data_IF_383500472616
#
_entry.id   IF_383500472616
#
_cell.length_a   1.000
_cell.length_b   1.000
_cell.length_c   1.000
_cell.angle_alpha   90.00
_cell.angle_beta   90.00
_cell.angle_gamma   90.00
#
_symmetry.space_group_name_H-M   'P 1'
#
loop_
_entity.id
_entity.type
_entity.pdbx_description
1 polymer ?
#
# COMPACT_ATOMS: atom_id res chain seq x y z
N UNK A 1 -17.89 -11.94 -3.70
CA UNK A 1 -16.37 -12.11 -4.05
C UNK A 1 -15.34 -11.82 -3.31
N UNK A 2 -14.26 -13.13 -3.09
CA UNK A 2 -13.49 -12.72 -2.54
C UNK A 2 -12.30 -13.18 -3.05
N UNK A 3 -12.16 -12.10 -4.52
CA UNK A 3 -10.78 -11.94 -5.01
C UNK A 3 -11.48 -10.55 -6.13
N UNK A 4 -10.19 -10.08 -5.98
CA UNK A 4 -10.50 -8.58 -6.73
C UNK A 4 -8.58 -8.26 -7.55
N UNK A 5 -8.52 -7.63 -8.48
CA UNK A 5 -7.87 -7.38 -9.40
C UNK A 5 -7.99 -5.94 -9.88
N UNK A 6 -7.39 -4.99 -9.68
CA UNK A 6 -7.70 -3.70 -10.15
C UNK A 6 -6.31 -3.02 -11.08
N UNK A 7 -6.74 -2.32 -12.23
CA UNK A 7 -5.55 -1.63 -12.76
C UNK A 7 -5.87 0.11 -13.00
N UNK A 8 -5.15 0.43 -12.33
CA UNK A 8 -5.36 2.14 -12.49
C UNK A 8 -4.34 2.57 -13.39
N UNK A 9 -4.77 3.68 -14.57
CA UNK A 9 -3.83 4.26 -15.31
C UNK A 9 -3.99 5.79 -15.23
N UNK A 10 -3.17 6.51 -14.39
CA UNK A 10 -2.66 7.83 -13.96
C UNK A 10 -2.41 8.91 -15.30
N UNK A 11 -3.12 9.66 -15.58
CA UNK A 11 -2.83 11.05 -16.31
C UNK A 11 -0.78 10.99 -16.43
N UNK A 12 -0.73 10.68 -15.62
CA UNK A 12 0.91 10.88 -15.88
C UNK A 12 1.83 9.54 -16.70
N UNK A 13 0.89 9.13 -16.77
CA UNK A 13 1.24 7.37 -17.78
C UNK A 13 1.33 6.36 -16.36
N UNK A 14 1.44 6.63 -15.37
CA UNK A 14 2.13 5.90 -13.88
C UNK A 14 0.97 4.73 -14.12
N UNK A 15 1.04 3.37 -13.83
CA UNK A 15 0.20 2.46 -13.59
C UNK A 15 0.04 2.07 -11.80
N UNK A 16 -0.94 2.12 -11.36
CA UNK A 16 -1.13 1.11 -9.91
C UNK A 16 -1.79 -0.25 -10.24
N UNK A 17 -1.46 -1.02 -9.33
CA UNK A 17 -1.87 -2.13 -9.29
C UNK A 17 -2.23 -2.83 -8.40
N UNK A 18 -3.33 -3.43 -8.10
CA UNK A 18 -3.99 -3.66 -7.02
C UNK A 18 -4.48 -4.81 -7.41
N UNK A 19 -4.23 -5.99 -5.96
CA UNK A 19 -4.90 -7.48 -5.92
C UNK A 19 -5.19 -7.64 -4.77
N UNK A 20 -6.52 -8.06 -4.13
CA UNK A 20 -7.13 -8.48 -3.02
C UNK A 20 -7.91 -9.68 -3.07
N UNK A 21 -7.31 -10.96 -2.12
CA UNK A 21 -8.27 -12.30 -1.81
C UNK A 21 -8.47 -12.02 -0.12
N UNK A 22 -9.79 -13.12 -0.17
CA UNK A 22 -10.13 -13.20 1.24
C UNK A 22 -10.53 -14.19 1.58
N UNK A 23 -10.31 -14.48 2.82
CA UNK A 23 -10.75 -15.91 3.08
C UNK A 23 -9.69 -17.29 2.77
N UNK A 24 -10.48 -18.41 3.16
CA UNK A 24 -9.04 -19.39 3.13
C UNK A 24 -8.85 -19.73 1.37
N UNK A 25 -9.37 -19.19 0.35
CA UNK A 25 -8.36 -19.66 -0.72
C UNK A 25 -6.95 -18.87 -0.70
N UNK A 26 -6.66 -17.76 -0.44
CA UNK A 26 -5.64 -17.23 0.30
C UNK A 26 -4.56 -18.35 1.53
N UNK A 27 -3.34 -18.17 1.46
CA UNK A 27 -2.39 -18.84 2.09
C UNK A 27 -1.98 -17.98 3.30
N UNK A 28 -2.19 -17.98 4.52
CA UNK A 28 -1.65 -17.16 5.50
C UNK A 28 0.00 -16.26 5.42
N UNK A 29 0.60 -17.13 4.67
CA UNK A 29 1.96 -16.50 4.37
C UNK A 29 1.71 -15.92 2.60
N UNK A 30 0.89 -15.85 2.15
CA UNK A 30 0.85 -15.08 1.13
C UNK A 30 0.63 -13.67 0.96
N UNK A 31 1.64 -12.97 0.60
CA UNK A 31 1.17 -11.74 0.16
C UNK A 31 0.83 -10.62 0.67
N UNK A 32 2.28 -9.55 1.12
CA UNK A 32 2.34 -8.55 1.23
C UNK A 32 3.26 -7.88 -0.15
N UNK A 33 3.02 -7.77 -1.08
CA UNK A 33 4.18 -7.21 -2.27
C UNK A 33 3.80 -6.29 -2.16
N UNK A 34 4.10 -4.78 -1.43
CA UNK A 34 3.73 -3.81 -1.52
C UNK A 34 5.58 -3.08 -2.37
N UNK A 35 5.24 -3.20 -3.39
CA UNK A 35 6.53 -2.37 -4.39
C UNK A 35 5.98 -1.31 -5.30
N UNK A 36 7.02 0.07 -4.75
CA UNK A 36 6.95 1.24 -5.51
C UNK A 36 8.38 1.07 -6.68
N UNK A 37 8.04 1.13 -7.93
CA UNK A 37 9.02 0.99 -8.95
C UNK A 37 8.82 1.99 -9.84
N UNK A 38 10.19 2.49 -10.27
CA UNK A 38 10.34 3.78 -10.70
C UNK A 38 11.67 3.63 -11.47
N UNK A 39 11.91 4.68 -12.44
CA UNK A 39 13.05 4.47 -13.61
C UNK A 39 14.19 4.71 -12.97
N UNK A 40 14.58 5.21 -11.42
CA UNK A 40 15.50 5.50 -10.71
C UNK A 40 16.26 4.13 -9.43
N UNK A 41 14.84 3.09 -9.28
CA UNK A 41 14.73 1.85 -7.83
C UNK A 41 13.68 1.63 -7.83
N UNK A 42 13.56 0.92 -6.77
CA UNK A 42 12.46 0.64 -6.25
C UNK A 42 12.58 0.77 -4.98
N UNK A 43 10.85 0.77 -4.21
CA UNK A 43 10.77 0.62 -2.91
C UNK A 43 10.30 -0.73 -2.23
N UNK A 44 10.24 -1.50 -1.62
CA UNK A 44 9.65 -2.58 -1.39
C UNK A 44 9.19 -3.11 0.17
N UNK A 45 8.12 -2.76 0.70
CA UNK A 45 8.02 -3.86 1.97
C UNK A 45 8.60 -4.94 2.30
N UNK A 46 9.89 -4.83 2.96
CA UNK A 46 10.46 -6.32 3.76
C UNK A 46 9.11 -6.90 5.05
N UNK A 47 8.87 -7.78 4.29
CA UNK A 47 8.19 -8.75 5.47
C UNK A 47 9.09 -8.89 6.69
N UNK A 48 8.78 -9.28 7.85
CA UNK A 48 9.33 -9.36 8.76
C UNK A 48 9.36 -11.06 8.83
N UNK A 49 9.77 -11.49 10.05
CA UNK A 49 9.48 -13.13 10.23
C UNK A 49 7.84 -13.17 10.62
N UNK A 50 7.24 -13.69 9.95
CA UNK A 50 5.64 -13.71 9.72
C UNK A 50 5.34 -13.49 11.05
N UNK A 51 4.53 -12.68 11.41
CA UNK A 51 3.79 -13.34 12.81
C UNK A 51 3.07 -14.46 12.61
N UNK A 52 3.45 -15.50 13.00
CA UNK A 52 2.55 -16.33 13.00
C UNK A 52 1.19 -16.17 13.71
N UNK A 53 0.52 -15.64 12.88
CA UNK A 53 -0.69 -15.06 12.89
C UNK A 53 -2.00 -16.33 12.40
N UNK A 54 -1.92 -17.44 13.25
CA UNK A 54 -2.94 -18.32 13.00
C UNK A 54 -4.48 -18.39 12.75
N UNK A 55 -4.45 -16.71 12.09
CA UNK A 55 -6.07 -16.99 11.68
C UNK A 55 -5.80 -15.58 10.30
N UNK A 56 -6.17 -15.89 9.45
CA UNK A 56 -6.45 -15.11 8.01
C UNK A 56 -7.61 -13.75 8.16
N UNK A 57 -8.05 -13.90 9.79
CA UNK A 57 -8.52 -12.21 9.85
C UNK A 57 -7.82 -11.49 10.81
N UNK A 58 -6.69 -11.75 11.75
CA UNK A 58 -6.11 -11.28 12.26
C UNK A 58 -5.39 -9.26 11.03
N UNK A 59 -6.15 -8.52 11.64
CA UNK A 59 -5.80 -7.34 11.04
C UNK A 59 -4.52 -6.98 11.04
N UNK A 60 -3.68 -7.32 12.21
CA UNK A 60 -2.17 -7.17 12.51
C UNK A 60 -1.36 -7.45 11.58
N UNK A 61 -1.38 -8.87 11.11
CA UNK A 61 -0.70 -9.36 9.96
C UNK A 61 -0.77 -8.54 8.72
N UNK A 62 -1.60 -8.02 8.40
CA UNK A 62 -1.55 -7.44 7.00
C UNK A 62 -1.44 -5.78 7.52
N UNK A 63 -1.02 -5.10 8.32
CA UNK A 63 -0.66 -3.32 8.09
C UNK A 63 1.14 -4.05 8.71
N UNK A 64 1.79 -4.91 9.28
CA UNK A 64 3.27 -4.55 9.55
C UNK A 64 4.19 -5.15 8.46
N UNK A 65 4.65 -3.95 8.78
CA UNK A 65 6.05 -3.08 8.17
C UNK A 65 7.36 -3.44 8.70
N UNK A 66 7.91 -4.37 8.52
CA UNK A 66 9.61 -4.05 9.78
C UNK A 66 10.62 -3.30 8.86
N UNK A 67 10.61 -3.34 7.97
CA UNK A 67 11.61 -2.56 7.55
C UNK A 67 11.66 -2.29 5.71
N UNK A 68 11.98 -1.36 4.89
CA UNK A 68 11.82 -1.08 4.03
C UNK A 68 13.41 -1.71 3.24
N UNK A 69 13.38 -2.07 1.93
CA UNK A 69 14.12 -2.55 0.77
C UNK A 69 14.09 -1.76 -0.22
N UNK A 70 15.19 -0.40 0.08
CA UNK A 70 15.92 0.72 -1.24
C UNK A 70 16.50 0.21 -2.05
N UNK A 71 16.00 0.03 -3.12
CA UNK A 71 16.88 -0.61 -4.61
C UNK A 71 17.56 0.73 -5.20
N UNK A 72 18.49 1.22 -5.67
CA UNK A 72 19.23 1.91 -6.75
C UNK A 72 19.30 1.17 -8.18
N UNK A 73 18.56 1.57 -8.63
CA UNK A 73 18.79 0.98 -10.52
C UNK A 73 20.14 1.47 -10.61
N UNK A 74 20.79 2.23 -10.28
CA UNK A 74 22.01 3.09 -11.14
C UNK A 74 23.38 1.84 -11.18
N UNK A 75 23.62 2.34 -12.58
CA UNK A 75 24.67 1.03 -13.24
C UNK A 75 26.45 1.68 -13.23
N UNK A 76 27.19 1.04 -12.32
CA UNK A 76 28.51 1.80 -13.01
C UNK A 76 28.78 1.62 -14.64
N UNK A 77 30.03 1.71 -15.06
CA UNK A 77 30.74 1.74 -16.01
C UNK A 77 30.98 -0.06 -16.07
N UNK A 78 31.11 -0.97 -15.30
CA UNK A 78 31.00 -2.66 -15.41
C UNK A 78 29.80 -3.05 -15.29
N UNK A 79 28.59 -2.66 -15.65
CA UNK A 79 27.11 -3.11 -15.29
C UNK A 79 27.03 -3.61 -14.24
N UNK A 80 27.61 -2.97 -13.17
CA UNK A 80 27.06 -3.42 -12.06
C UNK A 80 26.61 -2.34 -10.92
N UNK A 81 25.35 -2.68 -10.18
CA UNK A 81 24.97 -1.61 -9.39
C UNK A 81 25.81 -1.02 -8.43
N UNK A 82 26.02 0.75 -8.93
CA UNK A 82 26.86 1.39 -7.98
C UNK A 82 26.44 1.34 -6.35
N UNK A 83 25.10 1.00 -5.62
CA UNK A 83 25.16 0.82 -4.18
C UNK A 83 24.56 -0.25 -4.14
N UNK A 84 25.00 -1.05 -3.17
CA UNK A 84 24.06 -1.87 -2.63
C UNK A 84 22.52 -1.78 -1.93
N UNK A 85 21.58 -2.47 -1.98
CA UNK A 85 19.96 -2.37 -1.12
C UNK A 85 20.16 -2.44 -0.01
N UNK A 86 19.52 -1.24 0.66
CA UNK A 86 19.91 -0.71 1.60
C UNK A 86 18.30 -0.98 2.48
N UNK A 87 18.45 -1.61 3.60
CA UNK A 87 17.00 -2.25 4.38
C UNK A 87 17.15 -0.97 5.05
N UNK A 88 16.15 -0.03 5.24
CA UNK A 88 16.05 1.02 6.47
C UNK A 88 14.96 0.50 7.19
N UNK A 89 14.85 0.30 8.73
CA UNK A 89 13.92 -0.09 9.77
C UNK A 89 12.83 0.57 9.79
N UNK A 90 11.63 0.18 9.76
CA UNK A 90 10.57 0.88 10.23
C UNK A 90 10.85 1.43 11.65
N UNK A 91 9.82 2.64 12.65
CA UNK A 91 9.43 2.68 13.44
C UNK A 91 8.69 0.78 14.05
N UNK A 92 8.58 0.84 15.50
CA UNK A 92 8.11 -0.15 15.95
C UNK A 92 6.24 -0.46 15.35
N UNK A 93 6.10 -1.34 15.05
CA UNK A 93 4.29 -1.53 14.74
C UNK A 93 3.77 -1.33 15.54
N UNK A 94 2.91 -0.25 15.74
CA UNK A 94 2.21 0.14 16.76
C UNK A 94 1.01 -0.66 17.09
N UNK A 95 0.82 -1.73 15.84
CA UNK A 95 -0.36 -3.08 15.67
C UNK A 95 -1.65 -2.02 15.25
N UNK A 96 -2.83 -2.42 14.71
CA UNK A 96 -3.95 -2.10 14.92
C UNK A 96 -4.40 -0.64 15.55
N UNK A 97 -4.28 -0.96 16.90
CA UNK A 97 -5.25 -0.90 17.96
C UNK A 97 -4.61 1.09 17.94
N UNK A 98 -2.78 0.85 17.32
CA UNK A 98 -2.01 1.93 17.86
C UNK A 98 -2.29 2.68 16.59
N UNK A 99 -2.43 2.65 15.43
CA UNK A 99 -2.84 3.11 14.44
C UNK A 99 -3.91 3.46 14.47
N UNK A 100 -5.19 3.19 14.97
CA UNK A 100 -6.28 3.55 15.87
C UNK A 100 -6.24 4.80 16.24
N UNK A 101 -5.44 4.63 17.19
CA UNK A 101 -5.27 5.85 18.40
C UNK A 101 -4.47 7.17 17.58
N UNK A 102 -3.35 6.91 16.96
CA UNK A 102 -2.86 7.91 15.68
C UNK A 102 -3.86 8.19 15.03
N UNK A 103 -4.91 7.83 14.21
CA UNK A 103 -5.63 8.83 14.00
C UNK A 103 -6.55 9.47 14.68
N UNK A 104 -7.24 8.94 15.58
CA UNK A 104 -8.25 9.82 16.67
C UNK A 104 -7.28 11.01 17.07
N UNK A 105 -6.08 10.81 17.55
CA UNK A 105 -5.53 11.25 18.08
C UNK A 105 -5.11 13.28 17.06
N UNK A 106 -4.53 12.46 16.01
CA UNK A 106 -4.92 13.77 14.58
C UNK A 106 -6.14 14.20 13.97
N UNK A 107 -7.58 13.65 14.64
CA UNK A 107 -8.36 14.55 14.19
C UNK A 107 -9.14 15.07 15.53
N UNK A 108 -8.95 15.00 16.46
CA UNK A 108 -8.94 15.63 17.57
C UNK A 108 -7.53 17.33 17.56
N UNK A 109 -6.60 16.77 17.06
CA UNK A 109 -5.49 18.06 16.88
C UNK A 109 -6.13 18.84 15.63
N UNK A 110 -6.87 17.93 14.79
CA UNK A 110 -7.30 18.81 13.21
C UNK A 110 -8.59 19.78 13.96
N UNK A 111 -9.15 19.40 15.04
CA UNK A 111 -10.78 19.74 14.98
C UNK A 111 -9.92 20.80 16.17
N UNK A 112 -9.30 20.87 17.03
CA UNK A 112 -8.58 21.87 18.09
C UNK A 112 -8.01 22.98 17.56
N UNK A 113 -7.20 22.66 16.13
CA UNK A 113 -6.32 23.47 15.45
C UNK A 113 -6.64 23.98 14.43
N UNK A 114 -7.89 23.95 14.42
CA UNK A 114 -9.06 24.16 13.02
C UNK A 114 -8.10 24.12 11.37
N UNK A 115 -7.04 22.92 11.80
CA UNK A 115 -6.00 22.48 10.57
C UNK A 115 -7.23 22.03 9.22
N UNK A 116 -6.53 22.57 8.00
CA UNK A 116 -6.91 22.75 6.64
C UNK A 116 -6.78 21.47 6.26
N UNK A 117 -7.73 20.60 5.97
CA UNK A 117 -7.84 18.91 5.85
C UNK A 117 -8.38 19.24 4.14
N UNK A 118 -8.42 19.98 3.55
CA UNK A 118 -8.82 19.86 1.94
C UNK A 118 -8.32 19.23 1.10
N UNK A 119 -6.78 19.03 1.25
CA UNK A 119 -5.98 17.97 0.47
C UNK A 119 -6.70 16.55 0.95
N UNK A 120 -6.51 16.54 2.03
CA UNK A 120 -6.88 15.00 2.72
C UNK A 120 -8.18 14.44 2.23
N UNK A 121 -9.45 15.75 2.55
CA UNK A 121 -10.33 15.28 1.82
C UNK A 121 -10.76 14.87 0.35
N UNK A 122 -9.60 15.58 -0.06
CA UNK A 122 -9.82 15.29 -2.15
C UNK A 122 -9.22 14.23 -2.21
N UNK A 123 -8.06 13.40 -1.84
CA UNK A 123 -7.59 12.40 -1.66
C UNK A 123 -8.21 10.95 -1.20
N UNK A 124 -9.20 11.45 -0.47
CA UNK A 124 -10.15 10.36 0.36
C UNK A 124 -11.35 10.20 -1.06
N UNK A 125 -11.93 11.31 -1.44
CA UNK A 125 -12.94 11.10 -2.03
C UNK A 125 -12.20 10.71 -3.67
N UNK A 126 -11.07 11.13 -3.91
CA UNK A 126 -10.86 10.45 -5.35
C UNK A 126 -10.28 9.03 -5.11
N UNK A 127 -9.98 8.72 -4.07
CA UNK A 127 -9.52 6.59 -3.32
C UNK A 127 -10.80 6.50 -3.47
N UNK A 128 -12.37 7.11 -3.33
CA UNK A 128 -13.83 7.06 -3.55
C UNK A 128 -14.22 6.46 -4.71
N UNK A 129 -14.05 7.38 -5.70
CA UNK A 129 -14.24 7.95 -7.11
C UNK A 129 -13.50 6.38 -7.54
N UNK A 130 -12.32 5.85 -7.52
CA UNK A 130 -12.05 5.04 -8.00
C UNK A 130 -12.39 3.29 -8.11
N UNK A 131 -12.80 3.20 -6.08
CA UNK A 131 -13.20 2.40 -6.24
C UNK A 131 -14.55 2.02 -6.85
N UNK A 132 -15.40 3.40 -6.67
CA UNK A 132 -16.78 3.49 -7.60
C UNK A 132 -16.76 3.09 -9.11
N UNK A 133 -15.70 3.34 -9.72
CA UNK A 133 -15.14 3.15 -11.00
C UNK A 133 -14.73 1.70 -11.20
N UNK A 134 -14.15 1.08 -10.12
CA UNK A 134 -13.50 -0.54 -10.66
C UNK A 134 -14.82 -0.83 -10.77
N UNK A 135 -15.92 -1.43 -9.71
CA UNK A 135 -17.39 -1.51 -9.25
C UNK A 135 -17.71 -1.29 -10.48
N UNK A 136 -17.85 -0.45 -10.87
CA UNK A 136 -18.53 -0.06 -12.60
C UNK A 136 -18.07 -0.80 -13.52
N UNK A 137 -16.39 -0.81 -13.45
CA UNK A 137 -15.84 -1.45 -14.81
C UNK A 137 -15.96 -3.27 -14.84
N UNK A 138 -16.13 -3.97 -13.61
CA UNK A 138 -16.44 -5.15 -13.29
C UNK A 138 -18.04 -5.26 -13.76
N UNK A 139 -18.79 -4.78 -13.58
CA UNK A 139 -20.47 -5.03 -14.12
C UNK A 139 -20.41 -4.63 -15.36
N UNK A 140 -19.94 -3.99 -15.95
CA UNK A 140 -19.98 -3.31 -17.43
C UNK A 140 -19.41 -3.97 -18.39
N UNK A 141 -17.87 -4.41 -17.70
CA UNK A 141 -17.01 -5.65 -18.67
C UNK A 141 -16.17 -4.54 -19.37
N UNK A 142 -15.93 -3.12 -18.95
CA UNK A 142 -15.07 -2.18 -19.72
C UNK A 142 -14.19 -1.04 -19.32
N UNK A 143 -13.30 -0.53 -19.32
CA UNK A 143 -11.97 0.40 -18.87
C UNK A 143 -13.25 1.71 -18.36
N UNK A 144 -13.19 2.32 -17.33
CA UNK A 144 -13.90 3.72 -16.60
C UNK A 144 -13.16 4.50 -16.68
N UNK A 145 -13.50 6.10 -17.01
CA UNK A 145 -12.40 6.58 -17.49
C UNK A 145 -13.48 7.61 -16.18
N UNK A 146 -11.97 8.62 -15.43
CA UNK A 146 -12.78 9.19 -14.36
C UNK A 146 -12.40 10.81 -14.59
#
# INVERSE_FOLDING_TARGET
INYGHLQVTFADGSVGWYEAGWGPMMSEEAFFVKDVIGPKGCVSIVAGKASQAGNSADVDSHSAAQALKVHSSQLGADGKFTKPDEIVPTEADPGHDGLCEREQVYFEKAIREDLDLTAHMDDAVNSMRIVAAADQSFREGRTINL
#
